data_IF_844706269030
#
_entry.id   IF_844706269030
#
_cell.length_a   1.000
_cell.length_b   1.000
_cell.length_c   1.000
_cell.angle_alpha   90.00
_cell.angle_beta   90.00
_cell.angle_gamma   90.00
#
_symmetry.space_group_name_H-M   'P 1'
#
loop_
_entity.id
_entity.type
_entity.pdbx_description
1 polymer ?
#
# COMPACT_ATOMS: atom_id res chain seq x y z
N UNK A 1 -24.59 6.36 13.77
CA UNK A 1 -23.79 4.91 14.04
C UNK A 1 -22.32 5.23 14.22
N UNK A 2 -21.61 5.96 13.04
CA UNK A 2 -20.39 5.89 12.90
C UNK A 2 -19.61 7.09 14.07
N UNK A 3 -20.72 8.09 14.02
CA UNK A 3 -19.97 9.25 15.05
C UNK A 3 -20.33 8.86 16.56
N UNK A 4 -21.06 7.85 16.83
CA UNK A 4 -21.40 7.28 18.34
C UNK A 4 -20.00 6.78 18.76
N UNK A 5 -19.85 5.74 17.58
CA UNK A 5 -18.41 5.21 18.06
C UNK A 5 -17.24 5.70 18.03
N UNK A 6 -17.12 7.31 16.92
CA UNK A 6 -16.01 7.51 17.54
C UNK A 6 -15.49 8.69 18.73
N UNK A 7 -16.91 9.26 18.93
CA UNK A 7 -17.40 9.78 20.35
C UNK A 7 -16.96 8.77 21.37
N UNK A 8 -17.58 8.02 21.79
CA UNK A 8 -17.18 6.79 22.57
C UNK A 8 -15.75 6.47 22.49
N UNK A 9 -14.75 6.50 21.24
CA UNK A 9 -12.82 6.09 21.38
C UNK A 9 -12.55 7.77 21.98
N UNK A 10 -13.06 8.72 22.26
CA UNK A 10 -12.73 9.97 22.49
C UNK A 10 -12.10 10.53 21.13
N UNK A 11 -12.12 10.58 20.08
CA UNK A 11 -12.00 10.64 18.84
C UNK A 11 -12.88 12.15 18.53
N UNK A 12 -12.03 13.37 18.01
CA UNK A 12 -13.87 14.33 17.40
C UNK A 12 -14.09 13.97 16.44
N UNK A 13 -15.67 13.68 16.11
CA UNK A 13 -16.02 13.30 14.99
C UNK A 13 -16.43 14.20 13.76
N UNK A 14 -16.10 15.57 14.04
CA UNK A 14 -15.88 16.36 13.13
C UNK A 14 -14.32 16.04 11.95
N UNK A 15 -13.58 15.62 13.00
CA UNK A 15 -12.36 15.33 12.19
C UNK A 15 -12.06 14.35 11.24
N UNK A 16 -12.96 12.89 11.81
CA UNK A 16 -12.81 11.82 11.30
C UNK A 16 -14.13 11.29 10.68
N UNK A 17 -14.43 11.47 9.00
CA UNK A 17 -15.43 10.75 8.45
C UNK A 17 -15.37 9.71 8.12
N UNK A 18 -16.20 9.21 7.29
CA UNK A 18 -16.17 7.63 6.91
C UNK A 18 -15.38 7.46 5.59
N UNK A 19 -14.78 7.79 5.24
CA UNK A 19 -14.02 8.37 3.61
C UNK A 19 -12.79 8.39 4.14
N UNK A 20 -12.32 9.30 5.53
CA UNK A 20 -10.98 9.25 6.37
C UNK A 20 -10.65 7.60 6.45
N UNK A 21 -11.64 7.30 6.97
CA UNK A 21 -11.07 5.85 7.47
C UNK A 21 -11.34 4.79 6.30
N UNK A 22 -11.79 5.15 5.74
CA UNK A 22 -11.70 4.34 4.23
C UNK A 22 -10.40 4.26 3.75
N UNK A 23 -9.54 5.28 3.96
CA UNK A 23 -8.37 5.89 2.95
C UNK A 23 -7.48 5.50 4.18
N UNK A 24 -7.86 5.42 5.63
CA UNK A 24 -6.77 4.98 6.30
C UNK A 24 -6.89 3.17 6.67
N UNK A 25 -7.93 2.97 6.05
CA UNK A 25 -8.04 0.94 5.96
C UNK A 25 -7.08 0.42 5.03
N UNK A 26 -7.17 1.25 3.61
CA UNK A 26 -6.65 1.27 2.27
C UNK A 26 -5.16 1.18 2.32
N UNK A 27 -4.88 2.49 2.95
CA UNK A 27 -3.22 2.54 2.85
C UNK A 27 -2.61 1.70 4.12
N UNK A 28 -3.05 1.23 4.89
CA UNK A 28 -2.54 0.11 6.03
C UNK A 28 -2.69 -1.09 5.27
N UNK A 29 -3.45 -1.74 4.35
CA UNK A 29 -3.75 -2.74 3.95
C UNK A 29 -2.30 -2.83 2.72
N UNK A 30 -2.22 -1.61 2.30
CA UNK A 30 -1.62 -2.09 0.89
C UNK A 30 0.03 -1.88 1.87
N UNK A 31 0.30 -0.97 2.78
CA UNK A 31 1.59 -0.97 3.38
C UNK A 31 2.36 -2.05 3.99
N UNK A 32 1.04 -2.58 5.06
CA UNK A 32 1.53 -4.03 5.78
C UNK A 32 0.71 -4.90 5.33
N UNK A 33 -0.11 -4.93 4.50
CA UNK A 33 -1.19 -6.49 4.16
C UNK A 33 -0.44 -7.29 3.02
N UNK A 34 0.70 -6.95 2.54
CA UNK A 34 1.29 -6.83 0.67
C UNK A 34 0.08 -7.18 -0.03
N UNK A 35 -0.91 -6.51 0.37
CA UNK A 35 -1.80 -6.63 -0.48
C UNK A 35 -1.99 -5.41 -1.93
N UNK A 36 -2.16 -6.35 -2.83
CA UNK A 36 -1.84 -5.68 -4.12
C UNK A 36 -3.03 -4.75 -4.75
N UNK A 37 -2.92 -3.93 -5.46
CA UNK A 37 -3.71 -2.79 -6.14
C UNK A 37 -4.92 -3.38 -6.19
N UNK A 38 -4.85 -4.84 -7.06
CA UNK A 38 -6.06 -5.42 -7.15
C UNK A 38 -6.71 -5.95 -6.54
N UNK A 39 -6.16 -6.24 -5.25
CA UNK A 39 -6.88 -6.96 -4.39
C UNK A 39 -7.37 -5.49 -3.35
N UNK A 40 -7.17 -4.84 -3.25
CA UNK A 40 -7.35 -3.45 -2.69
C UNK A 40 -8.46 -2.43 -3.38
N UNK A 41 -8.80 -2.69 -4.94
CA UNK A 41 -9.57 -2.18 -5.59
C UNK A 41 -10.76 -3.33 -5.56
N UNK A 42 -10.99 -4.87 -5.54
CA UNK A 42 -11.53 -5.38 -5.33
C UNK A 42 -12.76 -5.07 -3.72
N UNK A 43 -11.27 -5.30 -2.80
CA UNK A 43 -11.96 -4.78 -1.77
C UNK A 43 -13.08 -3.08 -1.04
N UNK A 44 -12.34 -2.48 -1.69
CA UNK A 44 -12.80 -1.49 -2.12
C UNK A 44 -13.94 -1.08 -2.64
N UNK A 45 -14.80 -1.74 -3.74
CA UNK A 45 -15.65 -2.38 -4.87
C UNK A 45 -15.15 -0.59 -5.84
N UNK A 46 -14.15 -0.47 -6.21
CA UNK A 46 -14.13 0.83 -7.05
C UNK A 46 -14.03 0.36 -8.34
N UNK A 47 -14.78 0.93 -9.25
CA UNK A 47 -14.96 0.83 -10.56
C UNK A 47 -13.57 1.40 -11.17
N UNK A 48 -13.15 1.62 -11.02
CA UNK A 48 -12.09 2.61 -11.56
C UNK A 48 -10.38 2.41 -10.53
N UNK A 49 -9.28 1.84 -11.76
CA UNK A 49 -8.26 1.77 -10.61
C UNK A 49 -7.26 3.44 -10.70
N UNK A 50 -8.08 4.08 -11.25
CA UNK A 50 -6.90 5.37 -11.03
C UNK A 50 -7.44 5.94 -9.40
N UNK A 51 -8.94 5.62 -8.82
CA UNK A 51 -9.12 6.31 -7.60
C UNK A 51 -8.26 5.28 -6.32
N UNK A 52 -7.37 3.98 -6.46
CA UNK A 52 -6.76 3.20 -6.23
C UNK A 52 -4.87 3.23 -6.14
N UNK A 53 -4.60 4.23 -7.42
CA UNK A 53 -3.32 4.70 -7.56
C UNK A 53 -3.11 5.62 -6.53
N UNK A 54 -3.87 6.56 -6.30
CA UNK A 54 -3.43 7.29 -5.01
C UNK A 54 -2.67 6.71 -3.60
N UNK A 55 -2.68 5.34 -3.94
CA UNK A 55 -1.66 4.75 -2.19
C UNK A 55 -0.60 4.05 -2.81
N UNK A 56 0.02 4.17 -4.17
CA UNK A 56 0.90 3.58 -4.55
C UNK A 56 1.64 4.65 -3.94
N UNK A 57 2.12 6.23 -4.00
CA UNK A 57 2.72 7.02 -3.61
C UNK A 57 3.12 6.88 -1.88
N UNK A 58 2.31 5.79 -1.36
CA UNK A 58 3.01 5.59 0.35
C UNK A 58 3.63 4.61 0.10
N UNK A 59 4.51 3.95 -0.69
CA UNK A 59 5.40 2.98 -1.00
C UNK A 59 6.69 2.51 -1.80
N UNK A 60 7.47 3.82 -1.80
CA UNK A 60 8.98 3.84 -2.41
C UNK A 60 9.35 2.86 -2.17
N UNK A 61 10.23 1.92 -0.66
CA UNK A 61 10.76 0.68 0.23
C UNK A 61 10.17 -0.36 -0.77
N UNK A 62 9.11 -0.43 -1.58
CA UNK A 62 8.71 -1.57 -2.28
C UNK A 62 8.99 -1.30 -3.63
N UNK A 63 8.98 -0.57 -4.25
CA UNK A 63 9.32 -0.11 -5.47
C UNK A 63 11.10 -0.72 -5.60
N UNK A 64 11.81 -0.14 -4.50
CA UNK A 64 13.28 -0.43 -4.42
C UNK A 64 13.50 -1.95 -4.24
N UNK A 65 12.65 -2.65 -3.14
CA UNK A 65 12.69 -4.20 -2.98
C UNK A 65 11.81 -4.82 -4.46
N UNK A 66 11.05 -4.12 -5.12
CA UNK A 66 10.84 -4.93 -6.35
C UNK A 66 12.20 -5.19 -7.52
N UNK A 67 13.21 -3.89 -7.52
CA UNK A 67 14.22 -4.30 -8.42
C UNK A 67 15.35 -4.82 -7.60
N UNK A 68 15.31 -4.66 -6.74
CA UNK A 68 16.44 -5.63 -5.98
C UNK A 68 15.89 -7.11 -6.05
N UNK A 69 14.69 -7.79 -6.22
CA UNK A 69 14.32 -8.59 -6.59
C UNK A 69 13.65 -9.27 -7.85
N UNK A 70 14.59 -8.75 -9.25
CA UNK A 70 14.39 -8.85 -10.36
C UNK A 70 15.65 -10.09 -10.60
N UNK A 71 15.05 -10.97 -11.21
CA UNK A 71 16.04 -12.15 -11.82
C UNK A 71 17.20 -12.30 -12.04
N UNK A 72 16.82 -10.84 -13.13
CA UNK A 72 18.48 -10.30 -14.05
C UNK A 72 19.32 -9.79 -12.59
N UNK A 73 19.18 -9.11 -11.33
CA UNK A 73 19.72 -8.60 -10.65
C UNK A 73 21.07 -9.09 -10.23
N UNK A 74 20.96 -10.04 -10.02
CA UNK A 74 22.48 -11.21 -9.32
C UNK A 74 23.11 -11.66 -10.63
N UNK A 75 22.67 -12.04 -11.91
CA UNK A 75 23.57 -11.87 -13.06
C UNK A 75 24.75 -11.59 -13.61
N UNK A 76 25.03 -9.75 -13.07
CA UNK A 76 25.95 -9.19 -13.46
C UNK A 76 27.13 -9.22 -12.40
N UNK A 77 27.13 -10.07 -11.23
CA UNK A 77 27.86 -10.84 -10.06
C UNK A 77 28.89 -11.55 -10.52
N UNK A 78 28.28 -12.81 -11.24
CA UNK A 78 29.29 -13.97 -12.09
C UNK A 78 30.03 -13.61 -12.38
N UNK A 79 30.06 -12.41 -12.76
CA UNK A 79 30.76 -12.48 -14.57
C UNK A 79 32.24 -12.26 -13.79
N UNK A 80 32.35 -11.47 -12.31
CA UNK A 80 33.63 -11.33 -11.95
C UNK A 80 34.44 -12.05 -10.86
N UNK A 81 34.13 -13.35 -11.30
CA UNK A 81 34.86 -14.36 -10.10
C UNK A 81 35.48 -14.88 -10.84
N UNK A 82 36.10 -14.98 -12.10
CA UNK A 82 36.94 -15.99 -13.18
C UNK A 82 38.27 -15.37 -13.29
N UNK A 83 38.61 -14.18 -13.11
CA UNK A 83 40.72 -13.80 -12.97
C UNK A 83 41.19 -13.29 -11.67
N UNK A 84 41.48 -14.45 -11.16
CA UNK A 84 42.92 -14.84 -10.08
C UNK A 84 43.13 -16.18 -10.62
#
# INVERSE_FOLDING_TARGET
MIEKHIRNSGLDPNKYTVHKLRHTAATLMYQYGNADIKSLQEILGHESITTTQIYTHVNDAMLKNTVEQNPLSNIIEDENKGEI
#
